data_IF_275613016410
#
_entry.id   IF_275613016410
#
_cell.length_a   1.000
_cell.length_b   1.000
_cell.length_c   1.000
_cell.angle_alpha   90.00
_cell.angle_beta   90.00
_cell.angle_gamma   90.00
#
_symmetry.space_group_name_H-M   'P 1'
#
loop_
_entity.id
_entity.type
_entity.pdbx_description
1 polymer ?
#
# COMPACT_ATOMS: atom_id res chain seq x y z
N UNK A 1 29.58 17.98 24.04
CA UNK A 1 28.88 18.88 23.39
C UNK A 1 28.36 18.42 21.86
N UNK A 2 27.18 17.62 21.65
CA UNK A 2 26.60 18.16 20.30
C UNK A 2 25.99 19.09 19.58
N UNK A 3 27.35 18.84 18.64
CA UNK A 3 27.16 20.14 17.65
C UNK A 3 26.09 20.28 16.77
N UNK A 4 24.95 20.56 16.84
CA UNK A 4 23.74 20.41 16.20
C UNK A 4 23.76 21.00 14.57
N UNK A 5 25.18 21.19 14.27
CA UNK A 5 25.44 21.75 12.74
C UNK A 5 25.43 21.01 11.35
N UNK A 6 25.78 19.73 11.82
CA UNK A 6 25.98 18.59 11.33
C UNK A 6 24.68 17.63 10.99
N UNK A 7 22.86 18.26 11.06
CA UNK A 7 22.01 17.47 10.96
C UNK A 7 21.17 18.66 9.98
N UNK A 8 21.58 19.86 10.19
CA UNK A 8 20.88 20.68 9.14
C UNK A 8 20.90 20.65 7.73
N UNK A 9 22.08 20.29 7.63
CA UNK A 9 22.10 20.11 6.27
C UNK A 9 21.57 18.75 5.09
N UNK A 10 20.92 17.99 6.21
CA UNK A 10 20.37 17.20 5.30
C UNK A 10 19.07 17.55 4.32
N UNK A 11 18.71 16.95 3.22
CA UNK A 11 17.61 17.42 2.45
C UNK A 11 16.15 16.88 2.99
N UNK A 12 15.24 17.50 3.39
CA UNK A 12 13.75 16.91 3.56
C UNK A 12 13.44 16.48 2.90
N UNK A 13 12.46 15.12 2.78
CA UNK A 13 11.68 14.06 1.73
C UNK A 13 10.54 14.06 2.15
N UNK A 14 9.24 14.13 1.81
CA UNK A 14 8.44 13.64 1.63
C UNK A 14 7.50 12.99 1.06
N UNK A 15 7.00 11.87 1.17
CA UNK A 15 6.11 10.87 0.72
C UNK A 15 4.61 11.46 0.83
N UNK A 16 4.00 11.58 -0.32
CA UNK A 16 2.56 11.80 -0.37
C UNK A 16 1.42 10.47 -1.04
N UNK A 17 1.11 9.73 -0.35
CA UNK A 17 0.06 8.53 -1.23
C UNK A 17 -1.29 9.27 -1.68
N UNK A 18 -1.48 9.08 -2.75
CA UNK A 18 -2.94 9.73 -3.03
C UNK A 18 -3.82 8.86 -2.59
N UNK A 19 -5.39 8.80 -2.47
CA UNK A 19 -6.43 8.02 -2.51
C UNK A 19 -6.88 7.58 -3.83
N UNK A 20 -6.71 6.37 -3.61
CA UNK A 20 -7.49 5.92 -4.48
C UNK A 20 -8.83 6.58 -5.43
N UNK A 21 -8.64 6.37 -7.07
CA UNK A 21 -9.31 7.14 -8.13
C UNK A 21 -10.40 6.76 -8.27
N UNK A 22 -11.61 6.77 -8.82
CA UNK A 22 -12.89 6.40 -9.41
C UNK A 22 -12.31 5.05 -9.83
N UNK A 23 -11.38 4.63 -11.19
CA UNK A 23 -11.34 3.67 -11.62
C UNK A 23 -10.88 2.61 -10.99
N UNK A 24 -9.49 2.93 -10.48
CA UNK A 24 -8.97 2.00 -9.32
C UNK A 24 -10.30 1.05 -8.62
N UNK A 25 -10.79 2.13 -7.77
CA UNK A 25 -12.31 1.77 -7.07
C UNK A 25 -12.55 0.27 -8.07
N UNK A 26 -13.39 1.10 -9.49
CA UNK A 26 -14.33 0.59 -10.55
C UNK A 26 -13.78 -1.05 -10.69
N UNK A 27 -12.52 -0.89 -10.92
CA UNK A 27 -11.68 -1.94 -11.31
C UNK A 27 -11.16 -2.99 -10.10
N UNK A 28 -11.45 -2.71 -9.19
CA UNK A 28 -11.23 -3.32 -7.91
C UNK A 28 -9.73 -3.20 -7.34
N UNK A 29 -8.92 -2.35 -7.92
CA UNK A 29 -7.62 -2.53 -7.63
C UNK A 29 -7.35 -2.66 -6.31
N UNK A 30 -6.12 -3.52 -6.30
CA UNK A 30 -5.27 -3.78 -4.70
C UNK A 30 -4.31 -2.24 -4.48
N UNK A 31 -4.92 -1.81 -3.12
CA UNK A 31 -3.38 -0.96 -3.11
C UNK A 31 -2.46 -1.47 -2.23
N UNK A 32 -1.10 -1.60 -2.87
CA UNK A 32 -0.51 -2.04 -2.31
C UNK A 32 0.39 -0.92 -1.64
N UNK A 33 0.44 -0.01 -1.26
CA UNK A 33 1.04 1.20 -0.14
C UNK A 33 0.24 1.36 0.90
N UNK A 34 0.94 1.09 2.14
CA UNK A 34 0.88 1.63 3.25
C UNK A 34 1.56 2.42 3.94
N UNK A 35 0.77 3.70 5.11
CA UNK A 35 2.09 4.28 5.56
C UNK A 35 1.77 3.86 6.99
N UNK A 36 2.59 4.08 7.79
CA UNK A 36 3.03 3.89 9.13
C UNK A 36 3.44 4.82 9.96
N UNK A 37 2.95 5.57 10.57
CA UNK A 37 3.95 6.86 10.62
C UNK A 37 4.33 7.34 9.56
N UNK A 38 5.87 7.51 9.67
CA UNK A 38 6.39 8.37 8.63
C UNK A 38 7.39 6.91 7.59
N UNK A 39 7.11 5.87 8.03
CA UNK A 39 7.35 4.67 7.47
C UNK A 39 6.17 4.55 6.12
N UNK A 40 7.08 4.73 4.64
CA UNK A 40 6.23 3.52 3.96
C UNK A 40 6.43 2.51 3.19
N UNK A 41 4.95 1.28 3.95
CA UNK A 41 5.38 -0.25 3.47
C UNK A 41 5.01 -0.28 2.22
N UNK A 42 5.84 -1.04 1.18
CA UNK A 42 5.50 -1.47 0.29
C UNK A 42 4.69 -2.92 -0.09
N UNK A 43 3.98 -3.42 0.21
CA UNK A 43 3.20 -4.56 -0.47
C UNK A 43 3.68 -5.41 -1.52
N UNK A 44 3.99 -6.44 -1.64
CA UNK A 44 4.41 -7.33 -3.21
C UNK A 44 2.96 -7.14 -3.69
N UNK A 45 2.93 -6.59 -4.95
CA UNK A 45 2.03 -6.80 -6.06
C UNK A 45 2.16 -8.46 -5.98
N UNK A 46 1.31 -9.41 -5.84
CA UNK A 46 1.08 -10.72 -6.63
C UNK A 46 0.97 -10.35 -7.94
N UNK A 47 2.07 -10.39 -8.29
CA UNK A 47 2.41 -10.33 -9.88
C UNK A 47 2.72 -11.79 -10.66
N UNK A 48 2.62 -12.64 -10.44
CA UNK A 48 2.47 -13.87 -11.45
C UNK A 48 2.26 -13.37 -12.83
N UNK A 49 3.62 -13.20 -13.09
CA UNK A 49 3.74 -12.88 -14.91
C UNK A 49 3.00 -14.49 -15.52
N UNK A 50 2.19 -14.63 -15.42
CA UNK A 50 1.28 -15.65 -16.40
C UNK A 50 0.26 -15.57 -16.60
N UNK A 51 0.45 -15.41 -18.04
CA UNK A 51 -0.57 -14.79 -19.18
C UNK A 51 -2.05 -15.28 -19.21
N UNK A 52 -2.38 -14.68 -18.54
CA UNK A 52 -4.43 -14.95 -18.46
C UNK A 52 -5.48 -15.11 -17.56
N UNK A 53 -5.66 -13.87 -16.45
CA UNK A 53 -6.63 -13.89 -15.67
C UNK A 53 -7.22 -12.19 -15.41
N UNK A 54 -8.48 -11.78 -15.61
CA UNK A 54 -8.65 -10.34 -15.63
C UNK A 54 -8.54 -9.38 -14.22
N UNK A 55 -9.06 -10.23 -13.18
CA UNK A 55 -8.95 -9.52 -11.81
C UNK A 55 -8.44 -10.78 -10.61
N UNK A 56 -7.54 -10.41 -10.22
CA UNK A 56 -6.81 -11.12 -8.91
C UNK A 56 -7.73 -11.58 -7.98
N UNK A 57 -8.95 -12.56 -7.85
CA UNK A 57 -9.71 -13.02 -7.17
C UNK A 57 -9.83 -12.64 -5.60
N UNK A 58 -10.87 -12.13 -5.28
CA UNK A 58 -10.91 -12.82 -3.53
C UNK A 58 -9.72 -12.96 -2.79
N UNK A 59 -9.83 -11.28 -1.72
CA UNK A 59 -9.78 -11.43 -0.37
C UNK A 59 -10.75 -10.68 0.84
N UNK A 60 -12.04 -11.09 0.62
CA UNK A 60 -13.28 -11.22 1.60
C UNK A 60 -12.96 -12.33 2.41
N UNK A 61 -12.49 -11.95 3.72
CA UNK A 61 -12.90 -12.67 4.88
C UNK A 61 -14.16 -13.28 4.75
N UNK A 62 -14.05 -14.92 4.77
CA UNK A 62 -15.52 -15.30 4.81
C UNK A 62 -15.43 -15.01 6.23
N UNK A 63 -16.98 -14.13 6.60
CA UNK A 63 -17.32 -14.20 7.60
C UNK A 63 -17.89 -15.78 8.78
N UNK A 64 -17.08 -16.29 9.42
CA UNK A 64 -17.66 -17.72 9.66
C UNK A 64 -19.05 -17.96 10.16
N UNK A 65 -19.15 -18.55 8.88
CA UNK A 65 -21.16 -18.97 9.21
C UNK A 65 -21.02 -20.12 10.19
N UNK A 66 -22.14 -19.24 11.55
CA UNK A 66 -22.76 -19.71 12.86
C UNK A 66 -24.28 -20.00 12.00
N UNK A 67 -24.11 -20.79 11.71
CA UNK A 67 -25.58 -21.68 12.09
C UNK A 67 -25.69 -23.02 12.88
N UNK A 68 -26.26 -23.03 13.78
CA UNK A 68 -27.44 -24.33 14.35
C UNK A 68 -28.48 -24.07 13.72
#
# INVERSE_FOLDING_TARGET
MDDPSLSDSNVKVAVRVRPMNRREKELNSRCVVQMEGNQTVLHPAVVNVNKGDPRYGTTEPLEPRNHL
#
